data_IF_568243545637
#
_entry.id   IF_568243545637
#
_cell.length_a   1.000
_cell.length_b   1.000
_cell.length_c   1.000
_cell.angle_alpha   90.00
_cell.angle_beta   90.00
_cell.angle_gamma   90.00
#
_symmetry.space_group_name_H-M   'P 1'
#
loop_
_entity.id
_entity.type
_entity.pdbx_description
1 polymer ?
#
# COMPACT_ATOMS: atom_id res chain seq x y z
N UNK A 1 -14.10 -19.04 38.37
CA UNK A 1 -12.48 -20.00 37.77
C UNK A 1 -13.11 -19.21 36.43
N UNK A 2 -13.35 -17.81 35.75
CA UNK A 2 -13.89 -17.45 34.11
C UNK A 2 -12.91 -16.83 33.48
N UNK A 3 -12.07 -16.05 34.26
CA UNK A 3 -11.06 -15.22 33.83
C UNK A 3 -9.54 -15.63 33.28
N UNK A 4 -9.26 -17.18 33.16
CA UNK A 4 -8.56 -17.79 32.29
C UNK A 4 -8.98 -17.79 30.94
N UNK A 5 -10.31 -18.60 30.80
CA UNK A 5 -11.06 -18.61 29.52
C UNK A 5 -11.15 -17.96 28.66
N UNK A 6 -11.12 -16.46 29.29
CA UNK A 6 -11.54 -15.40 28.48
C UNK A 6 -10.60 -14.55 27.77
N UNK A 7 -8.91 -14.54 28.63
CA UNK A 7 -7.49 -14.56 28.00
C UNK A 7 -7.00 -15.25 26.68
N UNK A 8 -7.41 -16.84 26.92
CA UNK A 8 -7.07 -17.74 25.83
C UNK A 8 -7.97 -17.85 24.63
N UNK A 9 -9.28 -17.23 24.68
CA UNK A 9 -9.88 -16.49 23.26
C UNK A 9 -9.41 -15.43 22.89
N UNK A 10 -8.94 -14.42 23.68
CA UNK A 10 -8.24 -13.06 22.99
C UNK A 10 -6.75 -13.48 22.34
N UNK A 11 -6.17 -14.82 22.43
CA UNK A 11 -4.95 -15.12 22.00
C UNK A 11 -5.02 -15.88 20.55
N UNK A 12 -6.46 -16.80 20.40
CA UNK A 12 -6.87 -17.49 19.28
C UNK A 12 -6.31 -16.27 18.29
N UNK A 13 -6.02 -17.00 17.14
CA UNK A 13 -6.00 -16.69 15.64
C UNK A 13 -6.55 -17.13 14.66
N UNK A 14 -7.24 -16.22 14.18
CA UNK A 14 -8.91 -16.99 12.92
C UNK A 14 -7.97 -16.73 11.73
N UNK A 15 -7.91 -17.77 10.96
CA UNK A 15 -7.29 -17.80 9.74
C UNK A 15 -8.12 -18.01 8.95
N UNK A 16 -8.25 -17.18 7.99
CA UNK A 16 -9.67 -17.31 7.03
C UNK A 16 -8.88 -17.18 5.01
N UNK A 17 -9.36 -17.95 4.33
CA UNK A 17 -8.86 -17.97 2.77
C UNK A 17 -10.10 -17.03 1.90
N UNK A 18 -9.34 -15.95 1.26
CA UNK A 18 -10.30 -15.17 0.39
C UNK A 18 -9.70 -15.26 -0.85
N UNK A 19 -10.97 -15.79 -1.55
CA UNK A 19 -10.46 -15.40 -2.88
C UNK A 19 -10.28 -14.74 -4.00
N UNK A 20 -9.13 -14.35 -4.72
CA UNK A 20 -8.80 -13.23 -5.15
C UNK A 20 -9.18 -13.07 -7.10
N UNK A 21 -9.63 -14.47 -7.17
CA UNK A 21 -9.88 -14.42 -8.73
C UNK A 21 -11.21 -15.67 -8.84
N UNK A 22 -12.18 -15.05 -9.92
CA UNK A 22 -13.68 -15.79 -9.93
C UNK A 22 -13.45 -17.38 -10.05
N UNK A 23 -12.13 -18.03 -10.52
CA UNK A 23 -11.78 -19.59 -10.81
C UNK A 23 -10.59 -19.80 -10.57
N UNK A 24 -11.12 -20.88 -9.36
CA UNK A 24 -9.83 -21.49 -8.67
C UNK A 24 -9.46 -22.09 -9.48
N UNK A 25 -7.72 -21.96 -10.00
CA UNK A 25 -6.97 -22.72 -10.91
C UNK A 25 -5.62 -23.71 -9.64
N UNK A 26 -5.38 -22.71 -8.60
CA UNK A 26 -4.34 -23.47 -7.70
C UNK A 26 -4.24 -22.50 -6.88
N UNK A 27 -3.18 -23.18 -5.58
CA UNK A 27 -3.75 -22.25 -4.32
C UNK A 27 -3.21 -20.99 -3.70
N UNK A 28 -2.43 -20.75 -5.17
CA UNK A 28 -2.15 -18.98 -5.05
C UNK A 28 -2.99 -18.53 -5.45
N UNK A 29 -4.25 -18.69 -5.79
CA UNK A 29 -5.55 -17.92 -6.03
C UNK A 29 -6.46 -17.20 -4.83
N UNK A 30 -6.06 -18.13 -3.85
CA UNK A 30 -6.51 -17.78 -2.15
C UNK A 30 -5.46 -16.56 -1.55
N UNK A 31 -5.93 -15.89 -1.16
CA UNK A 31 -5.69 -14.25 -0.46
C UNK A 31 -5.88 -15.14 1.19
N UNK A 32 -4.86 -15.33 1.49
CA UNK A 32 -4.78 -15.50 3.13
C UNK A 32 -4.72 -14.19 4.04
N UNK A 33 -6.32 -13.75 4.53
CA UNK A 33 -6.50 -12.90 5.49
C UNK A 33 -6.44 -13.35 6.57
N UNK A 34 -5.25 -13.25 7.78
CA UNK A 34 -5.61 -13.49 9.37
C UNK A 34 -6.71 -12.43 9.94
N UNK A 35 -7.56 -13.09 10.58
CA UNK A 35 -8.26 -11.89 11.73
C UNK A 35 -7.61 -11.46 13.07
N UNK A 36 -6.60 -10.57 12.85
CA UNK A 36 -5.96 -10.27 14.06
C UNK A 36 -7.08 -9.46 14.91
N UNK A 37 -7.23 -10.27 16.29
CA UNK A 37 -7.90 -9.89 17.42
C UNK A 37 -7.36 -8.55 17.63
N UNK A 38 -8.42 -7.53 18.28
CA UNK A 38 -8.13 -6.14 18.29
C UNK A 38 -7.13 -5.86 19.32
N UNK A 39 -6.41 -6.48 19.89
CA UNK A 39 -5.32 -6.27 20.64
C UNK A 39 -4.19 -6.22 19.94
N UNK A 40 -3.62 -7.05 19.03
CA UNK A 40 -3.22 -7.09 17.93
C UNK A 40 -2.90 -6.26 17.13
N UNK A 41 -4.27 -5.58 16.51
CA UNK A 41 -5.00 -4.31 15.16
C UNK A 41 -3.90 -3.46 16.62
N UNK A 42 -4.19 -2.80 17.78
CA UNK A 42 -3.97 -1.53 18.62
C UNK A 42 -2.28 -1.65 18.39
N UNK A 43 -1.71 -2.90 19.10
CA UNK A 43 -0.36 -3.12 19.04
C UNK A 43 0.05 -2.86 17.45
N UNK A 44 0.05 -2.96 16.50
CA UNK A 44 0.24 -2.93 15.21
C UNK A 44 -0.04 -1.40 14.85
N UNK A 45 -1.34 -0.65 15.44
CA UNK A 45 -1.73 0.44 15.74
C UNK A 45 -0.69 1.71 15.42
N UNK A 46 -0.21 1.32 16.83
CA UNK A 46 0.66 1.91 17.95
C UNK A 46 2.11 2.00 17.37
N UNK A 47 2.15 1.11 17.27
CA UNK A 47 3.89 0.57 16.10
C UNK A 47 3.82 1.57 14.70
N UNK A 48 2.71 1.51 13.87
CA UNK A 48 3.27 1.78 12.81
C UNK A 48 2.89 4.00 12.94
N UNK A 49 1.91 3.95 13.98
CA UNK A 49 1.75 5.43 14.07
C UNK A 49 3.66 6.21 14.99
N UNK A 50 4.33 5.26 15.72
CA UNK A 50 5.66 5.49 15.80
C UNK A 50 6.62 5.58 14.71
N UNK A 51 6.61 4.13 13.67
CA UNK A 51 7.58 4.01 12.86
C UNK A 51 7.15 5.14 11.84
N UNK A 52 6.14 4.68 11.04
CA UNK A 52 5.90 5.51 10.00
C UNK A 52 6.27 7.26 9.98
N UNK A 53 6.35 7.84 10.93
CA UNK A 53 7.51 8.91 10.79
C UNK A 53 8.85 9.04 10.46
N UNK A 54 9.16 7.73 10.84
CA UNK A 54 10.95 7.89 11.03
C UNK A 54 10.93 7.41 9.42
N UNK A 55 10.13 6.27 9.15
CA UNK A 55 10.21 5.28 7.83
C UNK A 55 9.65 6.60 6.56
N UNK A 56 9.20 7.56 6.91
CA UNK A 56 8.95 8.74 6.14
C UNK A 56 10.22 9.62 6.38
N UNK A 57 11.17 9.54 6.45
CA UNK A 57 12.36 10.00 6.65
C UNK A 57 13.34 9.59 5.60
N UNK A 58 13.43 7.76 5.54
CA UNK A 58 14.24 6.82 4.93
C UNK A 58 14.21 6.67 4.15
N UNK A 59 12.54 6.74 3.64
CA UNK A 59 11.85 6.24 2.20
C UNK A 59 12.09 6.96 1.32
N UNK A 60 12.27 6.32 0.11
CA UNK A 60 12.42 7.59 -1.33
C UNK A 60 10.57 8.07 -1.22
N UNK A 61 10.68 9.25 -1.81
CA UNK A 61 9.13 9.46 -1.91
C UNK A 61 8.04 9.04 -2.98
N UNK A 62 8.90 7.83 -3.89
CA UNK A 62 7.80 7.17 -4.44
C UNK A 62 7.35 6.11 -3.75
N UNK A 63 8.35 5.25 -2.43
CA UNK A 63 7.72 4.35 -2.05
C UNK A 63 6.83 4.37 -0.99
N UNK A 64 6.12 5.56 -1.14
CA UNK A 64 5.26 5.98 -0.10
C UNK A 64 3.77 5.84 0.45
N UNK A 65 3.00 4.95 -1.07
CA UNK A 65 1.90 4.81 -0.81
C UNK A 65 1.51 3.80 0.35
N UNK A 66 2.75 3.19 1.31
CA UNK A 66 2.32 2.76 2.54
C UNK A 66 1.93 3.41 3.75
N UNK A 67 2.28 4.94 3.82
CA UNK A 67 2.17 5.95 4.55
C UNK A 67 0.36 6.60 4.54
N UNK A 68 -0.41 6.51 5.67
CA UNK A 68 -1.73 6.96 5.64
C UNK A 68 -1.44 8.72 5.65
N UNK A 69 -1.75 9.54 4.48
CA UNK A 69 -1.42 11.15 4.75
C UNK A 69 -0.94 10.89 3.45
N UNK A 70 -0.51 10.39 2.28
CA UNK A 70 -0.35 10.55 1.18
C UNK A 70 -0.97 10.40 0.02
N UNK A 71 -1.73 11.30 -0.64
CA UNK A 71 -2.86 10.80 -1.32
C UNK A 71 -2.20 10.22 -2.79
N UNK A 72 -2.58 9.03 -3.11
CA UNK A 72 -1.84 7.89 -4.41
C UNK A 72 -2.10 9.31 -5.89
N UNK A 73 -3.15 9.98 -5.47
CA UNK A 73 -3.79 10.78 -6.61
C UNK A 73 -2.72 12.13 -7.06
N UNK A 74 -2.25 12.57 -6.32
CA UNK A 74 -0.97 13.70 -6.19
C UNK A 74 0.09 13.41 -7.05
N UNK A 75 0.57 12.21 -6.65
CA UNK A 75 1.76 11.50 -7.57
C UNK A 75 1.45 11.10 -8.76
N UNK A 76 0.01 10.50 -9.09
CA UNK A 76 -0.15 10.30 -10.52
C UNK A 76 -0.53 11.48 -10.90
N UNK A 77 -0.97 12.07 -10.70
CA UNK A 77 -1.36 13.67 -11.50
C UNK A 77 0.40 14.45 -11.61
N UNK A 78 1.26 14.26 -11.07
CA UNK A 78 2.67 14.79 -11.04
C UNK A 78 3.12 14.15 -12.35
N UNK A 79 2.76 13.13 -12.01
CA UNK A 79 3.58 11.80 -13.05
C UNK A 79 3.05 12.45 -14.64
N UNK A 80 1.80 12.46 -15.00
CA UNK A 80 1.35 12.56 -16.05
C UNK A 80 1.34 14.09 -16.54
N UNK A 81 1.88 14.87 -15.51
CA UNK A 81 2.45 16.33 -16.17
C UNK A 81 3.53 16.60 -16.28
N UNK A 82 4.87 15.25 -15.84
CA UNK A 82 5.90 15.53 -16.28
C UNK A 82 6.13 14.59 -17.87
N UNK A 83 5.37 13.48 -17.90
CA UNK A 83 5.23 13.02 -19.41
C UNK A 83 4.68 13.86 -20.61
N UNK A 84 3.64 14.65 -20.11
CA UNK A 84 3.17 15.63 -20.86
C UNK A 84 4.20 16.34 -21.15
N UNK A 85 4.82 17.04 -20.21
CA UNK A 85 5.97 18.15 -20.89
C UNK A 85 7.20 17.47 -21.47
N UNK A 86 7.30 15.99 -21.09
CA UNK A 86 8.66 15.32 -22.28
C UNK A 86 7.72 15.51 -23.19
N UNK A 87 6.67 14.99 -23.83
CA UNK A 87 6.39 14.91 -24.80
C UNK A 87 6.28 16.03 -25.82
N UNK A 88 5.97 17.32 -24.99
CA UNK A 88 5.74 18.62 -25.41
C UNK A 88 7.06 18.87 -25.86
N UNK A 89 7.93 18.76 -25.07
CA UNK A 89 9.42 19.35 -25.49
C UNK A 89 10.21 18.51 -26.62
N UNK A 90 9.93 16.89 -26.69
CA UNK A 90 10.15 16.30 -27.71
C UNK A 90 9.52 16.41 -29.48
N UNK A 91 7.95 16.88 -29.15
CA UNK A 91 7.17 17.41 -30.44
C UNK A 91 7.87 18.93 -30.67
N UNK A 92 8.88 19.21 -30.09
CA UNK A 92 9.05 21.27 -30.31
C UNK A 92 10.70 20.66 -30.90
N UNK A 93 11.25 19.59 -30.38
CA UNK A 93 12.29 19.38 -30.98
C UNK A 93 12.36 19.05 -32.51
N UNK A 94 11.54 18.06 -32.87
CA UNK A 94 10.95 17.71 -33.99
C UNK A 94 10.87 18.24 -34.71
N UNK A 95 9.86 19.43 -34.78
CA UNK A 95 9.85 20.67 -35.08
C UNK A 95 10.65 21.49 -35.85
N UNK A 96 11.99 21.52 -35.07
CA UNK A 96 12.80 22.32 -35.47
C UNK A 96 14.05 21.94 -36.19
N UNK A 97 13.73 20.54 -36.37
CA UNK A 97 14.39 19.62 -37.56
C UNK A 97 13.81 19.70 -38.60
N UNK A 98 12.80 19.97 -38.82
CA UNK A 98 11.97 19.98 -40.07
C UNK A 98 11.67 21.47 -40.82
N UNK A 99 12.26 22.33 -39.89
CA UNK A 99 12.35 23.54 -40.20
C UNK A 99 13.82 24.33 -40.77
N UNK A 100 14.73 23.37 -40.53
CA UNK A 100 16.56 23.47 -41.08
C UNK A 100 16.19 23.26 -42.27
#
# INVERSE_FOLDING_TARGET
>A
MENGVLMLTFLKHYIALILTVDSLSNFKDFRLISSCNIVHKIITMVLVNKLCPLLNHVISPFQSQLLPNKDTFDKEIILQELVRITRKSKRRKERRYLQN
#
